data_IF_014220283530
#
_entry.id   IF_014220283530
#
_cell.length_a   1.000
_cell.length_b   1.000
_cell.length_c   1.000
_cell.angle_alpha   90.00
_cell.angle_beta   90.00
_cell.angle_gamma   90.00
#
_symmetry.space_group_name_H-M   'P 1'
#
loop_
_entity.id
_entity.type
_entity.pdbx_description
1 polymer ?
#
# COMPACT_ATOMS: atom_id res chain seq x y z
N UNK A 1 -5.82 -7.10 -52.89
CA UNK A 1 -5.08 -7.57 -52.07
C UNK A 1 -5.16 -6.32 -50.78
N UNK A 2 -5.49 -5.01 -51.34
CA UNK A 2 -5.52 -3.75 -50.92
C UNK A 2 -6.35 -3.77 -49.46
N UNK A 3 -7.44 -4.65 -49.45
CA UNK A 3 -8.65 -4.55 -48.65
C UNK A 3 -7.98 -5.43 -47.38
N UNK A 4 -7.12 -6.31 -47.46
CA UNK A 4 -6.57 -7.20 -46.31
C UNK A 4 -5.29 -6.48 -45.64
N UNK A 5 -4.72 -5.34 -46.26
CA UNK A 5 -4.05 -4.44 -45.99
C UNK A 5 -4.50 -3.97 -44.74
N UNK A 6 -5.51 -2.98 -45.11
CA UNK A 6 -5.80 -2.30 -44.57
C UNK A 6 -7.15 -2.60 -43.01
N UNK A 7 -7.28 -3.87 -43.01
CA UNK A 7 -8.17 -4.60 -42.09
C UNK A 7 -7.19 -5.02 -41.14
N UNK A 8 -5.97 -5.40 -41.41
CA UNK A 8 -4.80 -5.99 -40.41
C UNK A 8 -3.84 -4.72 -39.68
N UNK A 9 -4.26 -3.40 -40.13
CA UNK A 9 -3.90 -2.37 -39.66
C UNK A 9 -5.28 -1.63 -38.78
N UNK A 10 -6.22 -1.91 -39.00
CA UNK A 10 -7.10 -1.71 -37.68
C UNK A 10 -7.10 -2.54 -36.62
N UNK A 11 -6.86 -3.77 -36.96
CA UNK A 11 -6.88 -4.84 -35.84
C UNK A 11 -5.53 -4.94 -34.95
N UNK A 12 -4.06 -4.06 -36.06
CA UNK A 12 -3.01 -4.01 -34.69
C UNK A 12 -2.95 -2.54 -33.67
N UNK A 13 -4.11 -1.96 -34.10
CA UNK A 13 -4.46 -0.22 -33.72
C UNK A 13 -5.24 -0.63 -32.62
N UNK A 14 -6.14 -1.74 -32.64
CA UNK A 14 -7.11 -2.06 -31.29
C UNK A 14 -5.90 -2.68 -30.31
N UNK A 15 -4.60 -3.12 -30.13
CA UNK A 15 -4.32 -3.88 -29.40
C UNK A 15 -2.97 -3.20 -28.33
N UNK A 16 -3.19 -1.83 -28.80
CA UNK A 16 -2.12 -0.69 -27.98
C UNK A 16 -3.27 -0.35 -26.82
N UNK A 17 -4.23 -0.25 -26.87
CA UNK A 17 -4.85 0.60 -25.62
C UNK A 17 -4.82 0.03 -24.44
N UNK A 18 -4.44 -1.18 -24.10
CA UNK A 18 -4.60 -1.89 -22.78
C UNK A 18 -3.26 -0.84 -21.93
N UNK A 19 -3.69 0.41 -21.81
CA UNK A 19 -3.07 1.01 -20.98
C UNK A 19 -3.69 0.85 -19.34
N UNK A 20 -3.10 -0.01 -18.53
CA UNK A 20 -4.44 -0.33 -17.22
C UNK A 20 -3.19 0.94 -16.31
N UNK A 21 -4.40 2.11 -16.32
CA UNK A 21 -4.33 3.18 -14.92
C UNK A 21 -4.63 2.45 -13.62
N UNK A 22 -3.28 2.46 -12.94
CA UNK A 22 -3.32 1.52 -11.72
C UNK A 22 -4.23 2.49 -10.81
N UNK A 23 -5.39 1.71 -10.27
CA UNK A 23 -6.47 2.38 -9.58
C UNK A 23 -5.52 3.04 -8.83
N UNK A 24 -5.86 4.33 -8.14
CA UNK A 24 -5.73 5.03 -6.77
C UNK A 24 -6.37 3.99 -5.45
N UNK A 25 -5.01 3.42 -4.71
CA UNK A 25 -5.96 3.12 -3.43
C UNK A 25 -7.20 2.97 -3.06
N UNK A 26 -7.66 2.04 -3.56
CA UNK A 26 -9.16 1.97 -3.22
C UNK A 26 -9.42 2.22 -1.26
N UNK A 27 -10.15 3.48 -1.88
CA UNK A 27 -10.46 4.08 -0.18
C UNK A 27 -12.20 3.74 0.10
N UNK A 28 -12.41 2.25 0.96
CA UNK A 28 -13.72 1.54 0.98
C UNK A 28 -15.03 2.94 1.55
N UNK A 29 -15.93 3.32 0.58
CA UNK A 29 -16.88 4.42 1.07
C UNK A 29 -17.60 4.26 2.57
N UNK A 30 -17.31 2.91 3.34
CA UNK A 30 -17.83 2.49 4.78
C UNK A 30 -17.02 3.34 5.80
N UNK A 31 -15.85 3.94 5.03
CA UNK A 31 -14.66 4.23 6.11
C UNK A 31 -14.72 5.69 5.93
N UNK A 32 -15.46 6.54 4.75
CA UNK A 32 -15.70 8.09 5.12
C UNK A 32 -16.25 8.56 5.61
N UNK A 33 -16.14 9.35 6.50
CA UNK A 33 -16.45 10.24 7.67
C UNK A 33 -16.87 9.48 9.50
N UNK A 34 -15.69 8.36 9.25
CA UNK A 34 -15.69 7.28 10.52
C UNK A 34 -14.48 8.26 11.12
N UNK A 35 -14.42 8.49 12.55
CA UNK A 35 -12.78 8.69 13.16
C UNK A 35 -11.94 7.81 13.61
N UNK A 36 -10.63 7.28 12.97
CA UNK A 36 -9.65 6.59 12.59
C UNK A 36 -9.21 7.36 14.35
N UNK A 37 -8.88 5.83 15.16
CA UNK A 37 -7.92 6.46 15.83
C UNK A 37 -6.69 6.34 15.35
N UNK A 38 -5.50 7.79 15.41
CA UNK A 38 -4.41 7.60 15.30
C UNK A 38 -3.22 7.77 16.72
N UNK A 39 -1.96 7.41 16.33
CA UNK A 39 -1.45 7.82 17.42
C UNK A 39 -0.31 7.87 16.97
N UNK A 40 0.53 9.16 17.50
CA UNK A 40 1.63 9.49 17.04
C UNK A 40 3.16 8.95 17.98
N UNK A 41 3.96 8.71 17.08
CA UNK A 41 5.16 8.25 17.92
C UNK A 41 6.23 8.83 17.29
N UNK A 42 7.00 7.73 17.62
CA UNK A 42 8.94 8.14 16.94
C UNK A 42 9.05 6.42 16.56
N UNK A 43 10.04 6.27 15.23
CA UNK A 43 10.56 4.67 15.05
C UNK A 43 11.39 4.33 15.65
N UNK A 44 11.59 4.07 16.56
CA UNK A 44 12.78 3.20 17.13
C UNK A 44 13.73 2.36 16.62
N UNK A 45 12.83 1.74 15.56
CA UNK A 45 13.85 0.42 14.75
C UNK A 45 12.83 0.39 13.18
N UNK A 46 13.64 0.15 12.02
CA UNK A 46 13.34 -0.75 10.90
C UNK A 46 14.04 -1.91 10.62
N UNK A 47 13.33 -2.54 9.92
CA UNK A 47 13.46 -4.02 9.42
C UNK A 47 13.04 -4.16 7.92
N UNK A 48 13.97 -4.57 6.96
CA UNK A 48 13.06 -5.35 5.67
C UNK A 48 13.01 -6.26 6.07
N UNK A 49 11.85 -6.91 5.28
CA UNK A 49 11.37 -8.26 5.35
C UNK A 49 10.69 -8.59 3.59
N UNK A 50 10.47 -9.67 3.94
CA UNK A 50 9.31 -9.99 2.45
C UNK A 50 8.41 -11.11 3.07
N UNK A 51 7.52 -10.53 2.57
CA UNK A 51 5.82 -10.86 2.90
C UNK A 51 5.75 -12.18 1.88
N UNK A 52 5.42 -13.94 2.53
CA UNK A 52 5.03 -14.85 2.12
C UNK A 52 3.22 -14.91 1.93
N UNK A 53 2.63 -15.41 1.52
CA UNK A 53 1.47 -15.50 1.02
C UNK A 53 0.86 -17.03 1.31
N UNK A 54 0.73 -17.73 2.34
CA UNK A 54 0.64 -19.09 2.37
C UNK A 54 -0.72 -19.37 2.32
N UNK A 55 -1.57 -18.52 1.03
CA UNK A 55 -3.06 -18.90 0.32
C UNK A 55 -2.75 -18.87 -0.98
N UNK A 56 -2.95 -20.40 -1.26
CA UNK A 56 -2.38 -20.48 -3.08
C UNK A 56 -3.75 -21.30 -3.38
N UNK A 57 -4.69 -21.40 -2.29
CA UNK A 57 -6.37 -22.27 -2.88
C UNK A 57 -7.76 -21.47 -2.99
N UNK A 58 -7.73 -20.10 -2.57
CA UNK A 58 -8.76 -19.48 -2.95
C UNK A 58 -8.70 -18.13 -3.87
N UNK A 59 -8.48 -18.50 -4.90
CA UNK A 59 -8.72 -17.03 -5.88
C UNK A 59 -9.45 -16.04 -5.29
N UNK A 60 -9.70 -15.43 -4.31
CA UNK A 60 -10.31 -14.11 -4.51
C UNK A 60 -9.18 -13.00 -3.63
N UNK A 61 -7.93 -12.82 -4.52
CA UNK A 61 -7.54 -11.49 -4.17
C UNK A 61 -8.31 -10.38 -3.75
N UNK A 62 -8.11 -10.39 -2.12
CA UNK A 62 -8.87 -8.77 -1.61
C UNK A 62 -8.30 -7.80 -2.09
N UNK A 63 -8.46 -6.32 -2.18
CA UNK A 63 -8.09 -5.23 -3.03
C UNK A 63 -6.99 -4.98 -1.95
N UNK A 64 -5.41 -4.99 -2.28
CA UNK A 64 -4.20 -5.00 -1.53
C UNK A 64 -3.65 -6.14 -0.97
N UNK A 65 -4.07 -6.77 -1.52
CA UNK A 65 -3.07 -8.41 -1.49
C UNK A 65 -2.18 -9.21 -2.57
N UNK A 66 -2.43 -8.31 -3.65
CA UNK A 66 -1.35 -7.89 -4.49
C UNK A 66 -0.01 -8.18 -4.31
N UNK A 67 0.31 -7.43 -3.03
CA UNK A 67 1.24 -7.54 -2.65
C UNK A 67 2.02 -8.85 -1.69
N UNK A 68 1.45 -9.58 -1.33
CA UNK A 68 1.37 -10.31 -0.51
C UNK A 68 2.65 -11.77 -0.52
N UNK A 69 2.59 -12.02 -1.86
CA UNK A 69 3.13 -13.37 -2.59
C UNK A 69 4.93 -12.99 -2.77
N UNK A 70 5.87 -12.66 -2.15
CA UNK A 70 7.07 -12.32 -2.56
C UNK A 70 7.32 -10.54 -2.32
N UNK A 71 5.96 -9.84 -1.97
CA UNK A 71 6.39 -8.67 -2.37
C UNK A 71 7.60 -8.76 -0.82
N UNK A 72 8.14 -7.00 -0.77
CA UNK A 72 9.37 -6.85 -0.12
C UNK A 72 8.90 -5.64 0.54
N UNK A 73 8.75 -4.86 2.07
CA UNK A 73 8.74 -3.97 2.35
C UNK A 73 9.38 -3.98 3.98
N UNK A 74 9.42 -3.36 4.74
CA UNK A 74 9.29 -2.98 5.99
C UNK A 74 8.13 -3.21 7.38
N UNK A 75 9.33 -3.74 8.63
CA UNK A 75 8.61 -3.71 9.42
C UNK A 75 9.56 -2.44 10.60
N UNK A 76 8.34 -1.38 10.75
CA UNK A 76 8.75 -0.38 11.63
C UNK A 76 7.96 -0.81 13.17
N UNK A 77 9.31 -0.63 14.27
CA UNK A 77 8.81 -0.45 15.44
C UNK A 77 9.13 0.75 15.72
N UNK A 78 7.29 1.53 16.40
CA UNK A 78 7.55 2.69 16.77
C UNK A 78 6.79 2.63 18.35
N UNK A 79 7.74 3.77 19.15
CA UNK A 79 7.44 4.29 19.92
C UNK A 79 6.45 5.39 20.44
N UNK A 80 5.71 5.03 20.59
CA UNK A 80 4.05 5.92 21.13
C UNK A 80 4.14 6.89 22.03
N UNK A 81 3.76 7.60 21.95
CA UNK A 81 3.66 9.05 22.73
C UNK A 81 3.72 8.76 24.42
N UNK A 82 2.71 7.90 24.47
CA UNK A 82 2.10 7.47 25.57
C UNK A 82 2.74 6.35 26.18
N UNK A 83 4.15 5.73 25.57
CA UNK A 83 4.78 4.95 26.03
C UNK A 83 5.24 3.78 25.45
N UNK A 84 4.02 3.39 25.04
CA UNK A 84 3.62 1.83 24.37
C UNK A 84 4.64 1.59 22.68
N UNK A 85 4.67 0.38 22.76
CA UNK A 85 5.43 -0.09 21.72
C UNK A 85 4.83 -0.41 20.70
N UNK A 86 4.47 -0.41 19.25
CA UNK A 86 3.62 -0.44 17.95
C UNK A 86 4.43 -1.26 17.13
N UNK A 87 4.07 -2.56 16.63
CA UNK A 87 5.05 -2.79 14.90
C UNK A 87 4.09 -2.55 14.10
N UNK A 88 4.27 -2.35 12.99
CA UNK A 88 3.36 -1.97 11.78
C UNK A 88 4.44 -2.49 10.70
N UNK A 89 3.91 -3.29 9.98
CA UNK A 89 4.32 -3.84 8.82
C UNK A 89 3.89 -3.44 7.37
N UNK A 90 4.80 -2.73 6.47
CA UNK A 90 3.91 -2.36 4.93
C UNK A 90 5.06 -2.77 4.21
N UNK A 91 4.40 -2.42 3.01
CA UNK A 91 4.68 -3.40 1.72
C UNK A 91 5.50 -2.09 0.66
N UNK A 92 4.99 -1.09 1.09
CA UNK A 92 5.54 0.29 0.42
C UNK A 92 6.98 1.05 1.44
N UNK A 93 7.45 1.06 0.15
CA UNK A 93 8.87 1.89 0.87
C UNK A 93 8.78 3.45 0.65
N UNK A 94 8.19 3.69 2.00
CA UNK A 94 7.54 5.18 2.57
C UNK A 94 9.14 6.01 2.83
N UNK A 95 10.30 5.72 2.57
CA UNK A 95 11.45 5.95 2.73
C UNK A 95 11.79 6.47 4.29
N UNK A 96 10.75 5.87 5.01
CA UNK A 96 11.31 6.39 6.66
C UNK A 96 12.56 6.47 7.45
N UNK A 97 12.61 6.77 8.47
CA UNK A 97 14.06 6.50 9.08
C UNK A 97 13.83 6.34 10.46
N UNK A 98 14.95 5.77 10.95
CA UNK A 98 14.33 5.66 12.37
C UNK A 98 15.01 6.85 13.04
N UNK A 99 14.15 7.14 14.27
CA UNK A 99 13.84 8.38 15.01
C UNK A 99 13.29 9.79 14.67
N UNK A 100 12.16 9.21 13.16
CA UNK A 100 11.21 10.06 12.28
C UNK A 100 10.21 9.88 12.87
N UNK A 101 9.28 11.40 13.57
CA UNK A 101 8.32 10.96 13.89
C UNK A 101 7.67 10.54 12.92
N UNK A 102 6.24 9.54 13.31
CA UNK A 102 5.11 9.08 12.52
C UNK A 102 3.71 9.40 13.12
N UNK A 103 2.99 9.26 12.41
CA UNK A 103 1.52 8.61 12.51
C UNK A 103 1.24 7.54 12.53
N UNK A 104 0.45 6.15 13.79
CA UNK A 104 -0.04 5.20 13.41
C UNK A 104 -1.54 5.72 12.81
N UNK A 105 -1.99 5.15 11.79
CA UNK A 105 -3.53 5.18 11.79
C UNK A 105 -4.18 3.83 11.63
N UNK A 106 -5.19 3.45 13.07
CA UNK A 106 -5.75 1.89 12.75
C UNK A 106 -7.17 2.22 12.51
N UNK A 107 -7.48 0.63 12.12
CA UNK A 107 -8.34 0.43 11.29
C UNK A 107 -8.55 -0.78 10.67
N UNK A 108 -9.17 -1.46 9.27
CA UNK A 108 -9.15 -2.56 9.13
C UNK A 108 -7.46 -3.00 8.54
N UNK A 109 -6.68 -1.82 8.11
CA UNK A 109 -5.68 -2.02 7.50
C UNK A 109 -4.69 -0.97 8.43
N UNK A 110 -3.85 -0.95 9.52
CA UNK A 110 -3.04 -0.47 10.31
C UNK A 110 -1.86 0.29 8.81
N UNK A 111 -1.90 1.62 8.90
CA UNK A 111 -0.85 2.10 8.36
C UNK A 111 0.20 3.29 8.85
N UNK A 112 1.26 3.36 8.38
CA UNK A 112 2.18 4.04 9.46
C UNK A 112 2.34 5.64 8.02
N UNK A 113 2.27 7.08 8.67
CA UNK A 113 2.50 7.89 8.06
C UNK A 113 3.53 8.54 8.31
N UNK A 114 4.40 9.68 7.66
CA UNK A 114 5.12 10.49 8.32
C UNK A 114 4.65 11.24 8.95
N UNK A 115 4.83 11.84 9.98
CA UNK A 115 4.30 13.38 10.96
C UNK A 115 5.08 14.46 10.63
N UNK A 116 4.65 15.22 9.77
CA UNK A 116 5.27 16.23 8.92
C UNK A 116 4.94 17.56 10.01
N UNK A 117 4.14 17.04 10.99
CA UNK A 117 4.28 18.35 12.38
C UNK A 117 3.31 20.03 11.67
N UNK A 118 2.39 19.28 11.09
CA UNK A 118 1.32 20.55 10.59
C UNK A 118 0.45 20.84 12.49
N UNK A 119 1.21 21.01 12.96
CA UNK A 119 1.04 21.70 14.13
C UNK A 119 -0.13 23.27 13.78
N UNK A 120 -1.27 22.83 14.07
CA UNK A 120 -2.32 23.78 13.87
C UNK A 120 -2.43 24.69 15.38
#
# INVERSE_FOLDING_TARGET
MKKLVWLFGLVCCLLLSACNKTQPSEYDVAEVGKLKQVASGVIISKQAVKFHSKNTINNKAAPGSEYIDGGQGYVYVVKLNNGSIVSVAQSEDLRLKVKQRVLIVYGKHTRILPDDGSSN
#
